data_IF_233189189374
#
_entry.id   IF_233189189374
#
_cell.length_a   1.000
_cell.length_b   1.000
_cell.length_c   1.000
_cell.angle_alpha   90.00
_cell.angle_beta   90.00
_cell.angle_gamma   90.00
#
_symmetry.space_group_name_H-M   'P 1'
#
loop_
_entity.id
_entity.type
_entity.pdbx_description
1 polymer ?
#
# COMPACT_ATOMS: atom_id res chain seq x y z
N UNK A 1 -23.16 -6.23 0.22
CA UNK A 1 -23.14 -6.15 2.00
C UNK A 1 -23.28 -7.62 2.07
N UNK A 2 -22.40 -8.12 2.71
CA UNK A 2 -22.10 -8.91 4.16
C UNK A 2 -20.73 -9.44 4.74
N UNK A 3 -20.76 -8.21 5.47
CA UNK A 3 -19.58 -8.49 6.29
C UNK A 3 -20.34 -8.50 7.66
N UNK A 4 -20.09 -10.50 7.90
CA UNK A 4 -21.20 -10.84 8.99
C UNK A 4 -20.33 -10.03 10.37
N UNK A 5 -20.86 -9.77 11.03
CA UNK A 5 -20.30 -9.21 12.59
C UNK A 5 -19.08 -10.20 13.40
N UNK A 6 -18.36 -10.39 13.32
CA UNK A 6 -17.64 -10.89 14.64
C UNK A 6 -18.55 -10.41 15.83
N UNK A 7 -18.50 -11.45 16.72
CA UNK A 7 -19.21 -10.79 17.93
C UNK A 7 -18.11 -11.26 18.91
N UNK A 8 -17.26 -9.68 18.90
CA UNK A 8 -16.35 -9.88 20.18
C UNK A 8 -16.97 -8.96 20.66
N UNK A 9 -16.74 -9.17 21.87
CA UNK A 9 -16.82 -8.08 23.01
C UNK A 9 -16.63 -6.84 22.72
N UNK A 10 -17.94 -5.77 22.61
CA UNK A 10 -17.81 -4.56 22.49
C UNK A 10 -16.32 -4.03 22.71
N UNK A 11 -15.16 -3.34 22.52
CA UNK A 11 -14.28 -2.38 23.41
C UNK A 11 -14.91 -1.83 24.11
N UNK A 12 -14.25 -1.94 25.41
CA UNK A 12 -15.02 -1.05 26.65
C UNK A 12 -14.09 0.61 26.55
N UNK A 13 -14.45 1.28 25.30
CA UNK A 13 -13.38 2.69 25.51
C UNK A 13 -13.73 3.58 26.68
N UNK A 14 -12.69 3.75 26.99
CA UNK A 14 -12.67 5.12 27.88
C UNK A 14 -13.48 6.35 27.32
N UNK A 15 -14.66 6.83 28.09
CA UNK A 15 -15.25 8.37 27.93
C UNK A 15 -14.30 8.75 27.62
N UNK A 16 -12.79 9.44 27.82
CA UNK A 16 -11.97 10.34 27.15
C UNK A 16 -11.77 9.58 25.67
N UNK A 17 -11.42 8.67 25.46
CA UNK A 17 -11.33 8.08 24.10
C UNK A 17 -12.66 8.25 23.40
N UNK A 18 -13.76 7.99 23.98
CA UNK A 18 -15.17 8.30 22.86
C UNK A 18 -15.34 9.42 22.24
N UNK A 19 -14.83 10.50 23.70
CA UNK A 19 -14.91 12.25 23.38
C UNK A 19 -13.76 12.38 22.18
N UNK A 20 -12.72 11.61 22.06
CA UNK A 20 -11.66 12.46 21.31
C UNK A 20 -11.88 11.82 19.72
N UNK A 21 -13.15 10.60 19.57
CA UNK A 21 -13.77 10.12 18.48
C UNK A 21 -14.75 10.36 17.92
N UNK A 22 -15.31 11.42 18.91
CA UNK A 22 -17.25 11.45 18.96
C UNK A 22 -17.42 12.39 17.09
N UNK A 23 -16.56 13.14 16.66
CA UNK A 23 -16.53 14.31 15.68
C UNK A 23 -15.49 13.61 14.57
N UNK A 24 -14.96 12.17 14.66
CA UNK A 24 -14.51 11.18 13.73
C UNK A 24 -15.13 10.79 12.81
N UNK A 25 -15.09 11.33 11.26
CA UNK A 25 -15.85 10.72 10.14
C UNK A 25 -15.33 9.69 9.48
N UNK A 26 -16.34 8.46 9.81
CA UNK A 26 -15.77 7.06 9.18
C UNK A 26 -15.62 6.56 7.70
N UNK A 27 -14.72 7.68 7.08
CA UNK A 27 -14.83 7.58 5.61
C UNK A 27 -13.28 7.19 5.39
N UNK A 28 -13.02 6.92 4.09
CA UNK A 28 -11.94 6.74 3.40
C UNK A 28 -10.73 7.21 3.21
N UNK A 29 -10.44 8.18 3.37
CA UNK A 29 -9.82 9.71 3.62
C UNK A 29 -9.42 9.61 2.06
N UNK A 30 -8.42 8.79 1.65
CA UNK A 30 -7.81 8.69 0.36
C UNK A 30 -8.76 8.61 -1.22
N UNK A 31 -9.81 8.10 -0.50
CA UNK A 31 -10.87 7.48 -1.93
C UNK A 31 -12.18 8.68 -1.87
N UNK A 32 -11.86 9.91 -0.66
CA UNK A 32 -12.72 10.96 -0.74
C UNK A 32 -11.97 12.14 -1.08
N UNK A 33 -11.47 11.76 -2.18
CA UNK A 33 -10.71 12.36 -3.19
C UNK A 33 -11.30 13.45 -4.12
N UNK A 34 -11.31 15.14 -4.14
CA UNK A 34 -12.14 15.39 -5.41
C UNK A 34 -11.54 14.93 -6.80
N UNK A 35 -10.12 14.41 -7.02
CA UNK A 35 -9.69 14.11 -7.98
C UNK A 35 -10.64 12.48 -8.36
N UNK A 36 -11.25 11.77 -7.48
CA UNK A 36 -11.37 10.38 -7.61
C UNK A 36 -12.10 10.79 -9.05
N UNK A 37 -11.69 9.71 -10.21
CA UNK A 37 -12.31 9.12 -11.68
C UNK A 37 -13.38 8.84 -11.50
N UNK A 38 -14.30 9.23 -12.52
CA UNK A 38 -16.30 8.33 -12.16
C UNK A 38 -15.28 6.83 -12.67
N UNK A 39 -16.43 5.93 -12.50
CA UNK A 39 -16.58 4.51 -12.63
C UNK A 39 -16.49 4.48 -13.73
N UNK A 40 -16.34 3.48 -14.08
CA UNK A 40 -16.20 2.66 -15.89
C UNK A 40 -17.18 1.88 -15.56
N UNK A 41 -17.47 1.49 -16.65
CA UNK A 41 -18.60 0.53 -17.10
C UNK A 41 -18.18 -1.06 -16.74
N UNK A 42 -19.40 -0.97 -16.12
CA UNK A 42 -19.61 -3.01 -16.13
C UNK A 42 -19.86 -3.55 -17.45
N UNK A 43 -18.98 -4.51 -17.33
CA UNK A 43 -18.85 -5.78 -18.10
C UNK A 43 -20.65 -6.53 -18.47
N UNK A 44 -21.22 -6.34 -20.05
CA UNK A 44 -22.12 -6.57 -20.48
C UNK A 44 -22.05 -7.55 -21.58
N UNK A 45 -22.59 -8.45 -22.02
CA UNK A 45 -22.13 -9.74 -22.81
C UNK A 45 -21.11 -10.20 -22.73
N UNK A 46 -20.49 -10.85 -23.96
CA UNK A 46 -19.45 -11.56 -23.58
C UNK A 46 -18.16 -10.73 -24.43
N UNK A 47 -17.15 -10.97 -23.87
CA UNK A 47 -15.49 -10.66 -24.35
C UNK A 47 -15.13 -11.77 -24.53
N UNK A 48 -13.65 -11.76 -24.83
CA UNK A 48 -12.45 -12.35 -25.39
C UNK A 48 -11.29 -11.62 -24.76
N UNK A 49 -10.48 -12.27 -24.50
CA UNK A 49 -9.04 -11.63 -24.37
C UNK A 49 -7.53 -12.79 -24.50
N UNK A 50 -6.85 -12.51 -24.79
CA UNK A 50 -5.43 -13.04 -24.43
C UNK A 50 -5.31 -13.46 -22.75
N UNK A 51 -5.27 -12.41 -22.23
CA UNK A 51 -4.50 -12.04 -20.59
C UNK A 51 -6.58 -11.59 -19.94
N UNK A 52 -6.76 -11.99 -19.16
CA UNK A 52 -7.74 -11.64 -18.27
C UNK A 52 -7.07 -10.90 -16.92
N UNK A 53 -7.58 -9.62 -16.66
CA UNK A 53 -6.66 -9.30 -14.68
C UNK A 53 -8.03 -9.47 -14.19
N UNK A 54 -8.27 -10.53 -12.56
CA UNK A 54 -8.92 -10.01 -11.97
C UNK A 54 -8.73 -9.37 -10.35
N UNK A 55 -9.08 -7.93 -10.34
CA UNK A 55 -8.82 -6.94 -9.40
C UNK A 55 -8.11 -5.95 -9.99
N UNK A 56 -8.92 -5.31 -9.65
CA UNK A 56 -8.42 -3.96 -10.00
C UNK A 56 -7.50 -3.05 -9.05
N UNK A 57 -6.75 -3.79 -7.86
CA UNK A 57 -5.56 -3.22 -7.14
C UNK A 57 -3.83 -3.41 -7.84
N UNK A 58 -3.32 -3.12 -6.76
CA UNK A 58 -2.13 -2.57 -7.37
C UNK A 58 -1.38 -3.96 -8.08
N UNK A 59 -1.77 -4.96 -7.98
CA UNK A 59 -0.76 -6.52 -8.26
C UNK A 59 -2.08 -6.42 -9.90
N UNK A 60 -3.16 -6.02 -9.47
CA UNK A 60 -3.62 -6.00 -11.04
C UNK A 60 -2.77 -5.01 -11.77
N UNK A 61 -2.97 -3.77 -11.92
CA UNK A 61 -3.37 -2.79 -12.32
C UNK A 61 -1.31 -3.01 -12.92
N UNK A 62 -0.59 -2.91 -12.56
CA UNK A 62 1.07 -3.41 -12.49
C UNK A 62 0.67 -4.78 -13.64
N UNK A 63 -0.14 -5.61 -13.12
CA UNK A 63 -0.15 -6.65 -14.36
C UNK A 63 -0.65 -6.59 -15.49
N UNK A 64 -1.40 -5.89 -15.87
CA UNK A 64 -1.99 -5.42 -16.32
C UNK A 64 -1.19 -4.35 -17.79
N UNK A 65 -0.38 -3.31 -16.67
CA UNK A 65 0.66 -2.47 -17.18
C UNK A 65 1.78 -3.07 -18.11
N UNK A 66 2.39 -3.78 -16.84
CA UNK A 66 3.73 -4.49 -17.83
C UNK A 66 2.84 -5.49 -18.82
N UNK A 67 2.14 -6.36 -19.16
CA UNK A 67 1.40 -7.07 -19.85
C UNK A 67 1.63 -5.97 -21.03
N UNK A 68 1.21 -5.06 -21.36
CA UNK A 68 0.70 -4.70 -22.55
C UNK A 68 2.12 -3.45 -23.19
N UNK A 69 3.00 -2.92 -22.05
CA UNK A 69 4.18 -2.76 -22.36
C UNK A 69 5.47 -3.44 -22.81
N UNK A 70 5.06 -4.91 -22.31
CA UNK A 70 5.62 -5.73 -23.22
C UNK A 70 5.54 -6.72 -24.61
N UNK A 71 3.96 -6.41 -24.48
CA UNK A 71 3.31 -6.86 -25.51
C UNK A 71 2.18 -5.94 -26.10
N UNK A 72 2.57 -4.48 -26.90
CA UNK A 72 1.30 -3.76 -26.91
C UNK A 72 0.02 -4.49 -28.13
N UNK A 73 0.42 -5.66 -28.63
CA UNK A 73 -0.68 -6.27 -29.58
C UNK A 73 -1.70 -7.10 -28.16
N UNK A 74 -1.11 -7.45 -27.37
CA UNK A 74 -1.75 -7.99 -26.15
C UNK A 74 -3.26 -7.84 -26.38
N UNK A 75 -4.42 -8.49 -26.70
CA UNK A 75 -5.77 -8.34 -25.48
C UNK A 75 -5.58 -8.57 -24.34
N UNK A 76 -5.61 -7.26 -23.39
CA UNK A 76 -5.88 -7.31 -22.05
C UNK A 76 -6.99 -6.97 -21.61
N UNK A 77 -7.40 -7.66 -20.79
CA UNK A 77 -8.91 -7.21 -19.98
C UNK A 77 -9.09 -7.21 -18.56
N UNK A 78 -8.97 -6.13 -17.91
CA UNK A 78 -8.92 -6.19 -16.05
C UNK A 78 -10.32 -5.79 -15.84
N UNK A 79 -10.88 -6.61 -14.79
CA UNK A 79 -12.12 -6.31 -14.25
C UNK A 79 -11.96 -6.39 -12.56
N UNK A 80 -12.91 -5.17 -12.14
CA UNK A 80 -12.58 -4.95 -10.75
C UNK A 80 -14.07 -5.24 -10.12
N UNK A 81 -14.27 -5.74 -8.72
CA UNK A 81 -15.45 -6.08 -8.37
C UNK A 81 -16.30 -4.80 -8.18
N UNK A 82 -15.56 -3.98 -7.35
CA UNK A 82 -16.70 -2.30 -6.99
C UNK A 82 -15.70 -1.20 -8.01
N UNK A 83 -14.74 -0.49 -7.49
CA UNK A 83 -14.23 0.66 -8.14
C UNK A 83 -12.63 0.23 -8.19
N UNK A 84 -11.68 0.52 -9.16
CA UNK A 84 -10.27 0.25 -8.63
C UNK A 84 -9.28 0.91 -8.00
N UNK A 85 -8.84 0.38 -7.08
CA UNK A 85 -8.06 0.97 -5.94
C UNK A 85 -9.06 0.84 -4.39
N UNK A 86 -10.34 0.46 -4.62
CA UNK A 86 -11.33 0.98 -3.44
C UNK A 86 -10.89 0.04 -2.30
N UNK A 87 -10.10 -1.27 -2.28
CA UNK A 87 -9.58 -2.19 -1.29
C UNK A 87 -8.58 -1.53 -0.76
N UNK A 88 -7.71 -2.41 -0.44
CA UNK A 88 -6.02 -2.21 0.51
C UNK A 88 -5.38 -1.27 -0.68
N UNK A 89 -5.47 -1.33 -1.80
CA UNK A 89 -4.48 -0.18 -2.58
C UNK A 89 -4.65 1.40 -2.16
N UNK A 90 -5.87 1.50 -1.84
CA UNK A 90 -6.49 2.66 -2.12
C UNK A 90 -6.59 3.05 -0.65
N UNK A 91 -6.76 2.55 0.38
CA UNK A 91 -6.73 2.66 2.36
C UNK A 91 -5.14 2.53 3.23
N UNK A 92 -4.90 2.30 2.56
CA UNK A 92 -2.99 1.95 3.13
C UNK A 92 -2.56 2.99 3.45
N UNK A 93 -1.25 3.22 4.29
CA UNK A 93 -0.63 4.45 4.86
C UNK A 93 0.09 5.10 3.78
N UNK A 94 0.25 5.04 2.64
CA UNK A 94 1.26 5.74 1.32
C UNK A 94 2.36 5.03 1.61
N UNK A 95 2.56 4.25 2.11
CA UNK A 95 4.42 4.43 2.24
C UNK A 95 4.47 2.93 1.37
N UNK A 96 5.54 3.93 0.92
CA UNK A 96 6.54 2.89 -0.96
C UNK A 96 7.76 2.48 -0.39
N UNK A 97 7.85 1.38 -0.01
CA UNK A 97 9.29 0.47 0.63
C UNK A 97 9.99 -0.02 -0.35
N UNK A 98 11.16 -0.14 -0.05
CA UNK A 98 11.79 -0.64 -1.30
C UNK A 98 12.06 -2.27 -0.72
N UNK A 99 11.76 -2.95 1.04
CA UNK A 99 11.40 -4.12 0.84
C UNK A 99 10.87 -4.96 0.47
N UNK A 100 10.80 -5.99 -0.13
CA UNK A 100 9.97 -7.30 -0.80
C UNK A 100 10.00 -8.40 0.36
N UNK A 101 10.72 -7.52 1.78
CA UNK A 101 10.35 -9.32 2.82
C UNK A 101 9.66 -8.66 3.57
N UNK A 102 8.88 -7.14 3.87
CA UNK A 102 8.53 -6.46 5.08
C UNK A 102 9.07 -6.05 5.88
N UNK A 103 10.37 -5.42 5.54
CA UNK A 103 11.60 -4.88 6.40
C UNK A 103 12.65 -6.01 6.24
N UNK A 104 13.70 -4.89 6.29
CA UNK A 104 14.79 -5.58 6.66
C UNK A 104 15.26 -6.90 7.29
N UNK A 105 15.29 -6.64 8.61
CA UNK A 105 15.01 -7.57 9.96
C UNK A 105 13.93 -8.36 9.95
N UNK A 106 13.18 -8.89 8.66
CA UNK A 106 12.81 -10.13 8.26
C UNK A 106 13.51 -10.66 7.06
N UNK A 107 14.14 -10.13 6.60
CA UNK A 107 14.45 -10.42 5.61
C UNK A 107 15.50 -10.91 6.13
N UNK A 108 16.79 -10.72 6.39
CA UNK A 108 17.86 -11.20 7.34
C UNK A 108 17.37 -12.35 8.01
N UNK A 109 16.04 -12.60 8.38
CA UNK A 109 15.75 -13.66 9.51
C UNK A 109 15.27 -14.89 8.81
N UNK A 110 14.91 -14.35 7.51
CA UNK A 110 14.12 -15.56 6.79
C UNK A 110 14.58 -16.03 5.77
N UNK A 111 15.57 -14.84 4.95
CA UNK A 111 16.33 -15.06 3.80
C UNK A 111 17.89 -14.92 3.75
N UNK A 112 18.47 -15.23 4.96
CA UNK A 112 19.73 -14.51 4.80
C UNK A 112 20.66 -14.66 3.88
N UNK A 113 20.76 -15.68 2.75
CA UNK A 113 21.44 -16.48 1.92
C UNK A 113 20.89 -15.76 0.83
N UNK A 114 19.37 -15.14 0.67
CA UNK A 114 18.94 -14.02 -0.43
C UNK A 114 19.13 -12.93 -0.31
N UNK A 115 19.36 -12.16 1.44
CA UNK A 115 18.83 -11.34 1.03
C UNK A 115 19.70 -9.62 0.70
N UNK A 116 20.89 -9.71 0.37
CA UNK A 116 21.50 -8.85 -0.64
C UNK A 116 20.78 -8.74 -1.94
N UNK A 117 20.57 -9.83 -2.20
CA UNK A 117 20.01 -9.77 -4.09
C UNK A 117 18.84 -9.60 -3.34
N UNK A 118 17.72 -9.90 -2.55
CA UNK A 118 16.34 -8.83 -2.34
C UNK A 118 16.35 -7.76 -2.02
N UNK A 119 17.22 -6.90 -0.99
CA UNK A 119 17.49 -5.56 -0.87
C UNK A 119 17.89 -4.83 -2.59
N UNK A 120 18.59 -4.95 -2.88
CA UNK A 120 18.83 -4.72 -4.46
C UNK A 120 17.82 -4.69 -5.29
N UNK A 121 16.81 -5.93 -5.42
CA UNK A 121 15.81 -5.76 -6.24
C UNK A 121 14.33 -4.87 -5.47
N UNK A 122 14.22 -4.59 -3.92
CA UNK A 122 13.36 -3.72 -3.49
C UNK A 122 14.26 -2.47 -4.03
N UNK A 123 15.31 -2.26 -4.01
CA UNK A 123 15.59 -0.72 -4.50
C UNK A 123 15.54 -0.22 -6.07
N UNK A 124 15.81 -1.09 -7.05
CA UNK A 124 15.39 -1.79 -8.50
C UNK A 124 13.82 -1.48 -8.67
N UNK A 125 13.11 -2.20 -7.48
CA UNK A 125 11.80 -1.90 -7.88
C UNK A 125 10.92 -0.52 -7.49
N UNK A 126 11.42 -0.04 -6.34
CA UNK A 126 10.90 1.50 -6.15
C UNK A 126 11.43 2.20 -7.00
N UNK A 127 12.90 2.14 -7.56
CA UNK A 127 12.94 3.20 -8.38
C UNK A 127 12.23 3.26 -9.92
N UNK A 128 11.68 1.54 -10.50
CA UNK A 128 10.96 1.00 -11.45
C UNK A 128 9.39 2.15 -11.03
N UNK A 129 9.13 1.86 -9.86
CA UNK A 129 7.65 2.49 -9.53
C UNK A 129 7.73 4.09 -9.79
N UNK A 130 8.72 4.31 -9.24
CA UNK A 130 9.18 6.29 -9.41
C UNK A 130 9.26 6.53 -10.88
N UNK A 131 9.97 5.61 -11.67
CA UNK A 131 10.24 5.88 -13.35
C UNK A 131 8.45 5.39 -14.10
N UNK A 132 7.83 4.91 -13.83
CA UNK A 132 6.52 4.54 -14.39
C UNK A 132 5.90 5.83 -13.83
N UNK A 133 5.74 6.23 -12.66
CA UNK A 133 5.28 7.47 -12.31
C UNK A 133 5.37 8.47 -13.11
N UNK A 134 7.11 8.71 -13.63
CA UNK A 134 7.21 9.85 -14.21
C UNK A 134 7.05 10.00 -15.86
N UNK A 135 6.95 8.27 -16.00
CA UNK A 135 6.58 8.05 -17.49
C UNK A 135 5.25 8.36 -17.94
N UNK A 136 4.38 8.19 -17.06
CA UNK A 136 2.85 8.24 -17.17
C UNK A 136 1.99 9.64 -17.11
N UNK A 137 3.21 10.06 -16.54
CA UNK A 137 2.69 11.64 -15.91
C UNK A 137 1.80 11.55 -15.00
N UNK A 138 2.03 10.23 -14.07
CA UNK A 138 0.86 10.00 -12.54
C UNK A 138 1.05 10.77 -11.51
N UNK A 139 -0.12 11.98 -11.50
CA UNK A 139 0.50 12.58 -9.99
C UNK A 139 -0.13 11.98 -8.61
N UNK A 140 0.30 11.45 -8.18
CA UNK A 140 0.16 10.48 -6.87
C UNK A 140 1.20 10.67 -5.94
N UNK A 141 1.42 12.27 -6.13
CA UNK A 141 2.13 13.21 -4.95
C UNK A 141 3.07 12.35 -4.19
N UNK A 142 4.00 11.30 -5.29
CA UNK A 142 5.51 11.05 -4.85
C UNK A 142 6.31 11.92 -4.18
N UNK A 143 6.64 11.72 -2.96
CA UNK A 143 7.92 12.03 -2.02
C UNK A 143 8.72 11.17 -2.13
N UNK A 144 9.85 10.97 -1.88
CA UNK A 144 11.21 10.17 -1.80
C UNK A 144 11.99 11.03 -0.54
N UNK A 145 11.05 10.69 0.45
CA UNK A 145 11.61 11.55 1.56
C UNK A 145 12.13 10.61 2.93
N UNK A 146 12.53 9.33 2.16
CA UNK A 146 12.49 8.31 3.31
C UNK A 146 11.69 8.38 4.43
N UNK A 147 12.45 7.22 5.52
CA UNK A 147 11.97 6.99 6.91
C UNK A 147 12.44 7.05 7.73
N UNK A 148 12.19 7.43 9.13
CA UNK A 148 12.96 7.13 10.09
C UNK A 148 12.02 6.28 11.23
N UNK A 149 12.56 5.18 11.50
CA UNK A 149 12.54 3.82 12.69
C UNK A 149 12.81 4.55 14.16
N UNK A 150 11.89 4.58 14.50
CA UNK A 150 11.96 5.74 15.85
C UNK A 150 12.20 4.67 17.07
N UNK A 151 13.00 4.56 17.79
CA UNK A 151 13.53 4.45 19.24
C UNK A 151 12.66 5.21 20.09
N UNK A 152 11.25 4.83 20.97
CA UNK A 152 10.95 5.40 22.11
C UNK A 152 11.27 4.65 23.58
N UNK A 153 11.44 3.50 23.56
CA UNK A 153 11.91 2.88 24.18
C UNK A 153 13.73 2.82 24.85
N UNK A 154 14.38 2.81 26.09
CA UNK A 154 15.55 2.75 26.29
C UNK A 154 16.74 1.45 25.65
N UNK A 155 15.32 -0.10 25.57
CA UNK A 155 15.90 -1.26 25.06
C UNK A 155 16.04 -1.15 23.89
N UNK A 156 14.85 -0.23 22.90
CA UNK A 156 14.75 -0.05 21.41
C UNK A 156 16.10 0.58 20.36
N UNK A 157 16.75 1.48 21.50
CA UNK A 157 18.10 1.84 20.94
C UNK A 157 18.88 1.20 21.28
N UNK A 158 19.31 0.24 21.75
CA UNK A 158 20.00 -0.65 22.09
C UNK A 158 19.93 -2.09 21.04
N UNK A 159 18.81 -2.62 20.76
CA UNK A 159 18.42 -3.16 19.30
C UNK A 159 18.79 -2.28 17.87
N UNK A 160 18.34 -1.21 18.11
CA UNK A 160 18.81 -0.25 16.59
C UNK A 160 20.34 0.15 16.28
N UNK A 161 20.69 0.05 17.48
CA UNK A 161 22.61 0.00 17.34
C UNK A 161 23.15 -1.24 17.02
N UNK A 162 21.90 -2.34 17.50
CA UNK A 162 23.35 -3.76 16.90
C UNK A 162 22.42 -4.30 15.69
N UNK A 163 21.02 -3.50 15.41
CA UNK A 163 20.34 -3.67 14.14
C UNK A 163 21.42 -3.18 12.84
N UNK A 164 21.86 -1.56 13.11
CA UNK A 164 22.45 -1.45 12.22
C UNK A 164 23.89 -1.56 12.04
N UNK A 165 24.51 -2.74 12.76
CA UNK A 165 25.94 -3.19 13.13
C UNK A 165 25.27 -4.37 11.99
N UNK A 166 24.48 -4.55 12.14
CA UNK A 166 24.43 -6.33 11.15
C UNK A 166 23.69 -5.57 9.63
N UNK A 167 23.22 -4.74 9.51
CA UNK A 167 23.14 -4.22 8.44
C UNK A 167 24.32 -3.58 7.92
N UNK A 168 25.14 -2.90 8.47
CA UNK A 168 27.11 -2.41 7.76
C UNK A 168 27.38 -4.04 7.46
N UNK A 169 27.42 -5.23 7.87
CA UNK A 169 28.03 -6.72 7.60
C UNK A 169 27.47 -6.61 6.20
N UNK A 170 26.40 -6.41 5.72
CA UNK A 170 25.81 -6.56 4.50
C UNK A 170 26.09 -5.42 3.26
N UNK A 171 26.85 -4.79 3.85
CA UNK A 171 27.53 -3.39 3.03
C UNK A 171 26.64 -2.30 3.02
N UNK A 172 25.72 -2.12 3.75
CA UNK A 172 24.65 -1.26 3.71
C UNK A 172 25.58 0.23 4.70
N UNK A 173 25.19 1.44 4.47
CA UNK A 173 25.88 2.17 5.71
C UNK A 173 24.77 2.90 6.65
N UNK A 174 24.38 2.09 7.64
CA UNK A 174 23.16 2.83 8.29
C UNK A 174 23.00 4.26 8.94
N UNK A 175 22.36 5.12 8.65
CA UNK A 175 22.56 6.19 9.82
C UNK A 175 21.68 6.39 10.83
N UNK A 176 22.29 6.36 11.99
CA UNK A 176 21.39 6.19 13.54
C UNK A 176 22.12 7.91 13.57
N UNK A 177 21.07 8.19 14.44
CA UNK A 177 20.56 9.81 14.72
C UNK A 177 20.25 9.38 16.26
N UNK A 178 21.29 10.25 17.42
CA UNK A 178 20.87 10.40 18.65
C UNK A 178 19.64 11.19 18.89
N UNK A 179 19.70 11.18 20.38
CA UNK A 179 18.36 11.63 20.90
C UNK A 179 17.94 13.33 20.18
N UNK A 180 18.95 14.54 20.21
CA UNK A 180 19.12 15.61 19.78
C UNK A 180 19.01 15.55 18.10
N UNK A 181 19.71 14.75 17.82
CA UNK A 181 19.37 14.83 16.18
C UNK A 181 17.68 14.60 15.89
N UNK A 182 17.30 13.13 16.21
CA UNK A 182 15.93 12.99 16.10
C UNK A 182 14.84 13.86 16.34
N UNK A 183 15.32 14.34 17.68
CA UNK A 183 14.21 15.81 18.02
C UNK A 183 14.30 16.51 17.10
N UNK A 184 15.49 17.12 16.26
CA UNK A 184 15.67 18.25 15.39
C UNK A 184 15.10 17.86 14.37
N UNK A 185 14.66 16.95 14.06
CA UNK A 185 13.99 15.95 12.82
C UNK A 185 12.23 15.88 12.59
N UNK A 186 11.95 15.74 13.86
CA UNK A 186 10.50 15.72 14.18
C UNK A 186 10.56 16.04 15.53
N UNK A 187 10.06 17.43 16.11
CA UNK A 187 9.68 17.69 18.34
C UNK A 187 8.72 17.16 18.76
N UNK A 188 9.40 15.95 18.91
CA UNK A 188 8.30 15.09 20.19
C UNK A 188 9.92 14.23 21.65
N UNK A 189 9.38 14.78 22.76
CA UNK A 189 10.12 14.90 23.91
C UNK A 189 9.86 13.11 23.73
N UNK A 190 9.49 12.23 23.04
CA UNK A 190 9.38 11.15 23.22
C UNK A 190 10.86 10.28 22.63
N UNK A 191 10.91 10.68 21.46
CA UNK A 191 11.64 10.59 20.93
C UNK A 191 13.42 10.39 21.61
N UNK A 192 13.71 8.79 21.27
CA UNK A 192 15.25 8.84 22.27
C UNK A 192 16.21 8.63 20.84
N UNK A 193 16.53 7.81 19.82
CA UNK A 193 16.77 7.77 19.05
C UNK A 193 16.05 7.55 17.79
N UNK A 194 16.95 7.32 16.29
CA UNK A 194 16.20 7.01 14.78
C UNK A 194 17.63 6.02 13.93
N UNK A 195 16.84 5.41 13.05
CA UNK A 195 18.02 5.03 12.19
C UNK A 195 17.16 5.96 10.80
N UNK A 196 17.50 6.49 10.02
CA UNK A 196 16.95 7.25 8.53
C UNK A 196 17.41 6.47 7.49
N UNK A 197 16.58 5.85 7.20
CA UNK A 197 16.98 5.55 5.47
C UNK A 197 16.03 6.58 4.60
N UNK A 198 17.06 6.98 3.78
CA UNK A 198 16.99 8.53 3.34
C UNK A 198 16.43 8.00 2.11
N UNK A 199 16.47 6.47 1.28
CA UNK A 199 16.35 6.23 -0.21
C UNK A 199 15.29 5.09 -0.26
N UNK A 200 15.28 4.14 1.06
CA UNK A 200 14.45 3.16 1.26
C UNK A 200 13.20 3.33 0.56
N UNK A 201 12.83 4.63 1.02
CA UNK A 201 11.15 4.50 1.03
C UNK A 201 10.64 5.94 0.52
N UNK A 202 9.63 5.72 -0.29
CA UNK A 202 8.88 7.13 -0.67
C UNK A 202 7.38 7.24 -0.47
N UNK A 203 7.02 8.29 0.19
CA UNK A 203 5.22 8.51 0.02
C UNK A 203 4.26 8.67 -0.92
N UNK A 204 3.46 8.14 -0.88
CA UNK A 204 2.32 8.65 -1.73
C UNK A 204 0.96 8.17 -1.23
N UNK A 205 0.38 9.07 -2.28
CA UNK A 205 -1.12 8.86 -2.20
C UNK A 205 -1.79 7.83 -2.94
N UNK A 206 -2.23 6.85 -2.01
CA UNK A 206 -2.29 5.37 -2.44
C UNK A 206 -3.36 5.39 -3.71
N UNK A 207 -4.83 6.06 -3.11
CA UNK A 207 -5.86 6.11 -4.66
C UNK A 207 -5.25 6.97 -5.68
N UNK A 208 -4.70 7.93 -5.91
CA UNK A 208 -4.01 9.04 -7.25
C UNK A 208 -3.03 7.64 -7.60
N UNK A 209 -2.42 7.35 -7.06
CA UNK A 209 -1.44 6.26 -7.50
C UNK A 209 -2.15 4.92 -8.51
N UNK A 210 -2.86 4.65 -7.99
CA UNK A 210 -3.94 3.26 -8.25
C UNK A 210 -4.92 3.75 -9.85
N UNK A 211 -5.63 4.93 -9.28
CA UNK A 211 -6.12 5.47 -10.35
C UNK A 211 -5.50 5.95 -11.58
N UNK A 212 -4.10 7.01 -10.96
CA UNK A 212 -2.81 6.96 -12.25
C UNK A 212 -2.38 5.92 -13.12
N UNK A 213 -2.65 4.50 -12.46
CA UNK A 213 -1.89 3.60 -13.27
C UNK A 213 -3.26 3.01 -13.74
N UNK A 214 -4.51 3.08 -13.47
CA UNK A 214 -5.55 2.53 -14.32
C UNK A 214 -5.33 3.50 -15.17
N UNK A 215 -5.23 4.81 -15.43
CA UNK A 215 -5.31 6.02 -16.73
C UNK A 215 -3.66 5.32 -17.10
N UNK A 216 -3.14 4.86 -17.08
CA UNK A 216 -1.75 4.60 -17.92
C UNK A 216 -2.43 3.04 -18.57
N UNK A 217 -3.10 2.20 -17.83
CA UNK A 217 -3.64 0.89 -18.82
C UNK A 217 -4.75 1.49 -19.65
N UNK A 218 -5.66 1.89 -19.41
CA UNK A 218 -6.12 2.48 -20.29
C UNK A 218 -6.10 3.25 -21.95
N UNK A 219 -5.06 3.96 -21.57
CA UNK A 219 -4.17 4.61 -22.81
C UNK A 219 -3.31 3.83 -23.53
N UNK A 220 -2.78 2.32 -23.07
CA UNK A 220 -2.26 1.35 -23.45
C UNK A 220 -2.92 0.39 -24.45
N UNK A 221 -4.60 0.73 -24.23
CA UNK A 221 -5.52 0.13 -24.54
C UNK A 221 -6.20 -1.55 -23.68
N UNK A 222 -5.52 -1.00 -22.52
CA UNK A 222 -6.52 -2.36 -21.58
C UNK A 222 -7.99 -1.98 -21.30
N UNK A 223 -8.89 -2.89 -21.29
CA UNK A 223 -10.37 -2.77 -21.32
C UNK A 223 -10.74 -3.07 -19.70
N UNK A 224 -10.71 -2.02 -19.42
CA UNK A 224 -11.55 -2.32 -17.56
C UNK A 224 -12.94 -2.19 -17.34
N UNK A 225 -13.22 -3.18 -16.41
CA UNK A 225 -14.66 -3.34 -16.43
C UNK A 225 -14.91 -2.91 -14.90
N UNK A 226 -15.58 -2.28 -14.30
CA UNK A 226 -15.67 -1.60 -13.03
C UNK A 226 -17.23 -2.94 -12.70
N UNK A 227 -17.37 -2.12 -11.22
CA UNK A 227 -18.66 -3.40 -10.70
C UNK A 227 -18.93 -4.70 -11.67
N UNK A 228 -17.88 -5.39 -11.46
CA UNK A 228 -18.07 -6.72 -12.65
C UNK A 228 -17.40 -7.45 -11.58
N UNK A 229 -17.96 -7.99 -10.95
CA UNK A 229 -17.12 -9.39 -10.08
C UNK A 229 -17.31 -10.33 -11.13
N UNK A 230 -16.24 -11.17 -11.08
CA UNK A 230 -16.14 -12.48 -11.22
C UNK A 230 -16.52 -13.68 -10.06
N UNK A 231 -17.46 -14.37 -10.24
CA UNK A 231 -18.40 -15.12 -9.85
C UNK A 231 -17.78 -17.07 -9.56
N UNK A 232 -17.02 -17.47 -11.18
CA UNK A 232 -16.64 -18.40 -11.35
C UNK A 232 -15.91 -18.28 -12.33
N UNK A 233 -14.71 -19.36 -11.96
CA UNK A 233 -13.87 -19.63 -13.17
C UNK A 233 -13.92 -21.07 -13.85
N UNK A 234 -14.10 -21.47 -15.10
CA UNK A 234 -14.07 -22.88 -15.23
C UNK A 234 -13.06 -23.13 -16.69
N UNK A 235 -12.09 -24.27 -16.46
CA UNK A 235 -11.88 -24.62 -17.97
C UNK A 235 -12.82 -25.16 -18.68
N UNK A 236 -12.65 -24.77 -20.39
CA UNK A 236 -13.51 -24.91 -21.22
C UNK A 236 -12.42 -25.78 -22.17
N UNK A 237 -11.42 -26.25 -21.32
CA UNK A 237 -9.96 -27.06 -22.77
C UNK A 237 -9.70 -26.42 -23.49
N UNK A 238 -9.47 -24.83 -24.04
CA UNK A 238 -8.52 -24.38 -25.20
C UNK A 238 -8.18 -22.93 -24.11
N UNK A 239 -8.82 -22.72 -23.33
CA UNK A 239 -8.99 -21.80 -22.09
C UNK A 239 -9.58 -21.34 -21.18
N UNK A 240 -9.76 -20.28 -20.42
CA UNK A 240 -10.56 -20.05 -19.17
C UNK A 240 -11.96 -19.24 -19.25
N UNK A 241 -12.79 -20.02 -18.83
CA UNK A 241 -14.17 -18.86 -18.55
C UNK A 241 -14.67 -18.39 -17.61
N UNK A 242 -14.55 -16.63 -17.27
CA UNK A 242 -15.62 -16.25 -16.41
C UNK A 242 -16.42 -15.64 -16.37
N UNK A 243 -17.01 -16.00 -15.35
CA UNK A 243 -18.58 -15.82 -15.25
C UNK A 243 -18.90 -14.35 -14.66
N UNK A 244 -19.31 -13.20 -14.73
CA UNK A 244 -20.07 -11.88 -14.73
C UNK A 244 -21.20 -11.87 -14.04
N UNK A 245 -21.88 -10.79 -13.36
CA UNK A 245 -23.62 -10.81 -13.13
C UNK A 245 -24.07 -10.83 -14.41
N UNK A 246 -23.62 -9.97 -15.38
CA UNK A 246 -24.35 -9.42 -16.66
C UNK A 246 -23.60 -9.69 -17.72
N UNK A 247 -22.23 -10.38 -17.63
CA UNK A 247 -21.54 -10.94 -19.34
C UNK A 247 -20.51 -11.92 -18.84
N UNK A 248 -19.50 -12.56 -19.36
CA UNK A 248 -18.89 -13.19 -19.67
C UNK A 248 -17.22 -12.59 -20.46
N UNK A 249 -16.33 -13.86 -19.77
CA UNK A 249 -15.08 -13.04 -20.40
C UNK A 249 -14.34 -14.86 -21.35
N UNK A 250 -13.87 -15.04 -21.60
CA UNK A 250 -12.98 -16.10 -22.09
C UNK A 250 -11.55 -15.20 -22.39
N UNK A 251 -10.71 -16.00 -21.13
CA UNK A 251 -9.32 -15.81 -21.76
C UNK A 251 -8.50 -17.14 -22.10
N UNK A 252 -7.55 -16.72 -22.54
CA UNK A 252 -6.28 -17.39 -22.51
C UNK A 252 -5.42 -17.82 -21.45
N UNK A 253 -5.58 -17.14 -21.14
CA UNK A 253 -4.37 -16.93 -19.65
C UNK A 253 -5.55 -15.80 -17.93
N UNK A 254 -5.55 -16.21 -17.27
CA UNK A 254 -5.99 -15.02 -15.93
C UNK A 254 -5.39 -15.38 -14.86
N UNK A 255 -4.77 -13.95 -14.67
CA UNK A 255 -4.07 -13.41 -13.47
C UNK A 255 -4.83 -13.15 -12.22
N UNK A 256 -4.77 -13.47 -10.98
CA UNK A 256 -6.23 -12.94 -10.05
C UNK A 256 -4.80 -12.96 -9.06
N UNK A 257 -5.49 -11.36 -9.07
CA UNK A 257 -4.72 -10.25 -8.09
C UNK A 257 -5.95 -9.91 -6.88
N UNK A 258 -6.73 -10.88 -7.00
CA UNK A 258 -7.67 -10.62 -5.25
C UNK A 258 -7.26 -10.40 -4.28
N UNK A 259 -6.03 -10.55 -3.81
CA UNK A 259 -5.55 -10.20 -2.51
C UNK A 259 -6.38 -10.96 -1.56
N UNK A 260 -6.97 -10.92 -0.28
CA UNK A 260 -8.02 -11.76 0.16
C UNK A 260 -8.77 -12.13 0.38
N UNK A 261 -9.41 -12.13 -1.11
CA UNK A 261 -10.70 -12.34 -1.58
C UNK A 261 -10.51 -13.52 -2.08
N UNK A 262 -10.23 -14.98 -1.63
CA UNK A 262 -10.08 -16.19 -2.12
C UNK A 262 -11.37 -16.90 -2.44
N UNK A 263 -12.68 -16.48 -2.41
CA UNK A 263 -13.42 -17.16 -3.17
C UNK A 263 -13.51 -18.20 -4.42
N UNK A 264 -12.77 -17.10 -5.51
CA UNK A 264 -12.58 -18.01 -6.69
C UNK A 264 -11.90 -19.41 -6.60
N UNK A 265 -10.89 -19.54 -5.74
CA UNK A 265 -10.10 -20.66 -4.99
C UNK A 265 -9.61 -21.02 -3.72
N UNK A 266 -10.80 -22.13 -3.38
CA UNK A 266 -11.44 -21.65 -2.30
C UNK A 266 -9.80 -22.99 -1.66
N UNK A 267 -8.75 -23.46 -2.12
CA UNK A 267 -7.76 -24.08 -1.73
C UNK A 267 -6.54 -22.92 -1.02
N UNK A 268 -7.05 -21.86 -1.18
CA UNK A 268 -6.22 -20.52 -0.93
C UNK A 268 -6.83 -20.04 0.31
N UNK A 269 -7.83 -20.70 0.44
CA UNK A 269 -8.71 -19.70 1.95
C UNK A 269 -7.81 -20.00 3.23
N UNK A 270 -7.67 -21.73 3.19
CA UNK A 270 -6.30 -21.64 4.43
C UNK A 270 -5.23 -21.09 4.61
N UNK A 271 -4.31 -20.62 3.62
CA UNK A 271 -3.26 -19.80 3.33
C UNK A 271 -3.30 -18.26 3.75
N UNK A 272 -4.21 -17.73 4.03
CA UNK A 272 -4.50 -16.11 3.70
C UNK A 272 -5.23 -15.70 4.90
N UNK A 273 -4.87 -15.40 5.83
CA UNK A 273 -5.67 -14.77 6.91
C UNK A 273 -5.86 -13.13 6.61
N UNK A 274 -6.94 -12.36 6.76
CA UNK A 274 -6.78 -11.30 6.56
C UNK A 274 -6.73 -10.38 7.94
N UNK A 275 -5.89 -9.69 7.86
CA UNK A 275 -5.51 -8.76 9.34
C UNK A 275 -5.75 -7.39 8.93
N UNK A 276 -6.53 -6.87 9.32
CA UNK A 276 -7.05 -5.41 9.95
C UNK A 276 -6.04 -4.57 10.38
N UNK A 277 -5.50 -3.39 9.48
CA UNK A 277 -4.75 -2.27 9.98
C UNK A 277 -5.95 -0.90 10.20
N UNK A 278 -6.29 -0.14 10.75
CA UNK A 278 -6.47 0.84 11.30
C UNK A 278 -5.96 2.54 11.03
N UNK A 279 -6.56 3.05 10.25
CA UNK A 279 -5.56 4.54 9.67
C UNK A 279 -6.37 5.50 10.12
N UNK A 280 -6.04 6.37 10.78
CA UNK A 280 -6.56 7.55 11.78
C UNK A 280 -5.99 8.82 10.76
N UNK A 281 -6.70 10.16 10.30
CA UNK A 281 -6.09 11.13 9.73
C UNK A 281 -6.84 11.90 10.53
N UNK A 282 -5.84 13.42 10.90
CA UNK A 282 -6.20 14.57 11.48
C UNK A 282 -6.74 15.16 10.66
N UNK A 283 -7.71 16.49 11.35
CA UNK A 283 -7.78 18.03 10.66
C UNK A 283 -6.44 18.94 10.21
N UNK A 284 -6.28 19.43 8.88
CA UNK A 284 -5.51 19.96 8.69
C UNK A 284 -4.27 20.55 9.60
N UNK A 285 -3.04 20.78 9.68
CA UNK A 285 -2.38 21.36 10.97
C UNK A 285 -2.32 22.73 10.82
N UNK A 286 -2.67 23.57 11.93
CA UNK A 286 -2.50 25.07 11.84
C UNK A 286 -1.06 25.13 11.67
N UNK A 287 -0.46 26.38 11.43
CA UNK A 287 1.05 26.81 11.37
C UNK A 287 1.76 26.79 12.52
N UNK A 288 0.77 26.94 13.60
CA UNK A 288 1.15 26.95 14.77
C UNK A 288 1.41 25.58 15.27
N UNK A 289 0.93 24.70 15.00
CA UNK A 289 1.00 23.41 15.24
C UNK A 289 1.78 22.94 14.17
N UNK A 290 2.30 23.19 13.19
CA UNK A 290 3.46 22.63 12.06
C UNK A 290 4.11 23.11 12.92
N UNK A 291 4.93 24.09 13.08
CA UNK A 291 5.94 24.87 13.86
C UNK A 291 6.42 24.00 15.30
N UNK A 292 5.59 23.65 15.68
CA UNK A 292 5.68 22.87 17.03
C UNK A 292 6.18 21.72 16.43
N UNK A 293 5.83 20.72 15.70
CA UNK A 293 6.23 19.48 15.38
C UNK A 293 7.43 19.76 14.74
N UNK A 294 7.32 20.51 14.01
CA UNK A 294 8.74 21.03 13.59
C UNK A 294 9.32 19.80 12.52
N UNK A 295 8.48 18.95 11.63
CA UNK A 295 8.59 18.24 10.89
C UNK A 295 8.26 18.22 9.36
N UNK A 296 9.51 19.16 9.43
CA UNK A 296 10.20 19.87 7.74
C UNK A 296 10.40 18.74 6.82
N UNK A 297 11.25 18.07 6.91
CA UNK A 297 11.55 17.09 5.85
C UNK A 297 10.47 15.60 5.45
N UNK A 298 9.25 16.17 6.36
CA UNK A 298 8.32 15.01 5.68
C UNK A 298 8.73 13.76 5.36
N UNK A 299 8.98 13.38 6.10
CA UNK A 299 9.91 11.76 6.32
C UNK A 299 8.92 10.33 6.56
N UNK A 300 8.55 9.67 6.31
CA UNK A 300 7.96 8.43 7.20
C UNK A 300 8.55 8.59 8.32
N UNK A 301 7.87 8.42 9.04
CA UNK A 301 8.07 7.84 10.29
C UNK A 301 7.50 6.56 11.02
N UNK A 302 8.16 5.48 11.88
CA UNK A 302 7.61 4.56 12.17
C UNK A 302 8.12 3.58 13.43
N UNK A 303 7.73 3.73 14.99
CA UNK A 303 8.11 2.99 15.80
C UNK A 303 8.52 1.81 15.82
N UNK A 304 9.27 1.56 16.48
CA UNK A 304 9.86 0.03 16.67
C UNK A 304 9.36 -0.94 17.91
N UNK A 305 7.71 -0.57 18.00
CA UNK A 305 6.78 -1.62 18.82
C UNK A 305 6.52 -2.58 17.97
N UNK A 306 6.17 -3.86 18.62
CA UNK A 306 5.58 -5.04 18.28
C UNK A 306 4.59 -4.69 17.76
N UNK A 307 3.53 -3.89 18.28
CA UNK A 307 2.45 -3.45 17.62
C UNK A 307 2.80 -1.86 17.20
N UNK A 308 3.61 -2.10 15.97
CA UNK A 308 3.81 -0.53 15.71
C UNK A 308 3.20 0.13 15.02
N UNK A 309 3.59 1.44 15.00
CA UNK A 309 2.69 2.84 14.26
C UNK A 309 3.26 3.21 13.58
N UNK A 310 3.02 4.13 12.21
CA UNK A 310 3.47 4.08 11.47
C UNK A 310 2.62 5.73 10.93
N UNK A 311 3.17 6.83 10.88
CA UNK A 311 2.33 8.20 10.36
C UNK A 311 3.67 9.14 9.72
N UNK A 312 2.55 9.82 8.93
CA UNK A 312 2.89 10.42 8.11
C UNK A 312 2.70 11.43 8.02
N UNK A 313 3.06 13.13 7.37
CA UNK A 313 2.06 14.39 6.84
C UNK A 313 1.70 13.79 5.73
N UNK A 314 0.56 14.18 5.16
CA UNK A 314 -0.26 14.54 4.13
C UNK A 314 -0.19 15.76 3.19
N UNK A 315 -0.07 15.79 1.90
CA UNK A 315 0.23 17.05 1.04
C UNK A 315 -0.41 18.48 2.00
N UNK A 316 -1.53 17.93 2.36
CA UNK A 316 -2.40 19.04 3.27
C UNK A 316 -2.04 19.61 4.51
N UNK A 317 -0.96 18.76 5.01
CA UNK A 317 -0.55 18.89 6.80
C UNK A 317 -1.62 18.32 7.77
N UNK A 318 -2.35 17.10 7.35
CA UNK A 318 -2.89 16.73 8.23
C UNK A 318 -1.65 15.18 8.55
N UNK A 319 -1.83 14.63 9.95
CA UNK A 319 -1.09 13.81 10.37
C UNK A 319 -1.95 12.47 9.90
N UNK A 320 -1.30 11.53 9.23
CA UNK A 320 -1.80 10.23 9.19
C UNK A 320 -1.10 9.57 9.95
N UNK A 321 -2.05 8.64 10.59
CA UNK A 321 -1.77 7.80 11.96
C UNK A 321 -2.33 6.65 11.36
N UNK A 322 -0.95 5.39 11.24
CA UNK A 322 -1.83 4.02 11.37
C UNK A 322 -0.96 2.98 12.34
N UNK A 323 -1.79 2.12 12.79
CA UNK A 323 -1.37 0.75 13.94
C UNK A 323 -2.19 -0.35 13.65
N UNK A 324 -1.86 -1.57 14.37
CA UNK A 324 -2.28 -2.35 15.00
C UNK A 324 -2.52 -2.21 16.61
N UNK A 325 -4.53 -1.96 16.76
CA UNK A 325 -4.64 -1.94 18.17
C UNK A 325 -5.58 -3.06 18.21
#
# INVERSE_FOLDING_TARGET
>A
GRYANARGSEPTWTPRAMRSLAEAEPSVFWLDDRSAPPALPSLVGAVEADLVVVGGGYTGLWTALHAKEADPDRDVTLVEAATVGWAASGRNGGFCASSLTHGEANGLDRFPDEFDTLERLGRENLDGIEATITKHGIDAEFERTGELDIAVEDWQVDELNEFARLLAEHGTDPVLLDREQTQALVHSPTYLASRYDADGVALVHPAKLAWGLRQACLDLGVRIYEHTEVTKITSDGAGLALRCPFGSIRGRQVALATNAFTNLLRRLGNYIVPVYDYVLVTEPLSPEQQDAVGWEGRQGLADLGNQFHYYRLTADNRILWGGYD
#
